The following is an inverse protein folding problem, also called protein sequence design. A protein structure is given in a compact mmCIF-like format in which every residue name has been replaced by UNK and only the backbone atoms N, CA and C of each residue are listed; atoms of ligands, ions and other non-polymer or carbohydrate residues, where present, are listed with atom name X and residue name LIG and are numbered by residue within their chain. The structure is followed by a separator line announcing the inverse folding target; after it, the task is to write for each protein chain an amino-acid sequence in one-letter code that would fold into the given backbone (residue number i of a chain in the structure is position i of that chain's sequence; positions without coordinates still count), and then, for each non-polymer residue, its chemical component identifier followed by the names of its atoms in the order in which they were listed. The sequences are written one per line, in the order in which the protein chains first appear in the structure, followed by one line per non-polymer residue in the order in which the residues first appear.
data_IF_361422222392
#
_entry.id   IF_361422222392
#
_cell.length_a   1.000
_cell.length_b   1.000
_cell.length_c   1.000
_cell.angle_alpha   90.00
_cell.angle_beta   90.00
_cell.angle_gamma   90.00
#
_symmetry.space_group_name_H-M   'P 1'
#
loop_
_entity.id
_entity.type
_entity.pdbx_description
1 polymer ?
#
# COMPACT_ATOMS: atom_id res chain seq x y z
N UNK A 1 3.15 5.50 -4.72
CA UNK A 1 1.95 6.35 -5.51
C UNK A 1 0.87 7.15 -4.75
N UNK A 2 0.63 7.75 -5.73
CA UNK A 2 -0.52 8.78 -4.35
C UNK A 2 -1.35 8.98 -5.58
N UNK A 3 -2.48 9.08 -4.89
CA UNK A 3 -3.77 10.22 -5.96
C UNK A 3 -5.02 11.12 -5.27
N UNK A 4 -5.71 11.41 -5.70
CA UNK A 4 -6.58 12.21 -4.73
C UNK A 4 -7.70 12.99 -6.24
N UNK A 5 -9.07 13.25 -5.88
CA UNK A 5 -9.85 13.28 -6.77
C UNK A 5 -10.99 14.00 -5.68
N UNK A 6 -11.50 15.30 -6.33
CA UNK A 6 -13.15 15.59 -5.73
C UNK A 6 -13.71 16.45 -6.59
N UNK A 7 -15.03 15.91 -6.86
CA UNK A 7 -16.51 16.77 -7.46
C UNK A 7 -16.83 17.98 -6.46
N UNK A 8 -16.02 19.14 -7.77
CA UNK A 8 -16.61 20.46 -6.90
C UNK A 8 -18.86 20.76 -6.48
N UNK A 9 -19.11 19.78 -7.83
CA UNK A 9 -21.03 20.02 -7.35
C UNK A 9 -21.23 19.36 -6.39
N UNK A 10 -20.82 17.82 -6.40
CA UNK A 10 -21.46 16.98 -5.12
C UNK A 10 -20.74 16.96 -3.74
N UNK A 11 -19.27 17.26 -3.65
CA UNK A 11 -18.39 17.35 -2.63
C UNK A 11 -17.65 16.17 -2.52
N UNK A 12 -18.19 15.61 -3.10
CA UNK A 12 -17.37 14.09 -2.90
C UNK A 12 -15.93 14.13 -3.65
N UNK A 13 -15.24 12.94 -2.48
CA UNK A 13 -13.62 13.15 -2.18
C UNK A 13 -13.38 11.44 -2.46
N UNK A 14 -12.43 11.35 -3.43
CA UNK A 14 -11.58 9.95 -3.14
C UNK A 14 -10.48 10.31 -3.36
N UNK A 15 -9.55 9.70 -2.29
CA UNK A 15 -7.87 9.20 -2.57
C UNK A 15 -7.41 8.30 -1.99
N UNK A 16 -6.36 7.76 -2.50
CA UNK A 16 -5.31 6.95 -2.48
C UNK A 16 -3.90 7.14 -2.31
N UNK A 17 -2.99 6.54 -1.12
CA UNK A 17 -1.36 6.87 -1.16
C UNK A 17 -0.72 5.26 -1.01
N UNK A 18 0.29 5.47 -0.99
CA UNK A 18 1.55 4.41 -0.02
C UNK A 18 0.94 2.67 -1.06
N UNK A 19 0.08 2.65 -2.16
CA UNK A 19 0.33 1.49 -2.56
C UNK A 19 0.85 1.75 -4.27
N UNK A 20 1.36 0.60 -4.99
CA UNK A 20 2.68 0.72 -5.52
C UNK A 20 2.14 -0.80 -6.78
N UNK A 21 1.28 -1.43 -6.64
CA UNK A 21 0.96 -2.06 -7.84
C UNK A 21 -0.45 -1.54 -8.75
N UNK A 22 -0.93 -0.85 -8.35
CA UNK A 22 -1.81 -0.31 -9.65
C UNK A 22 -1.74 0.78 -10.31
N UNK A 23 -1.68 0.67 -11.88
CA UNK A 23 -1.30 1.14 -12.68
C UNK A 23 -2.00 2.43 -12.84
N UNK A 24 -2.86 3.16 -12.55
CA UNK A 24 -3.49 4.54 -12.12
C UNK A 24 -4.06 5.11 -11.19
N UNK A 25 -3.12 5.62 -10.25
CA UNK A 25 -3.97 6.40 -8.83
C UNK A 25 -4.93 7.04 -9.07
N UNK A 26 -5.33 7.81 -9.95
CA UNK A 26 -6.32 8.72 -10.44
C UNK A 26 -7.88 7.53 -10.66
N UNK A 27 -7.95 7.17 -11.18
CA UNK A 27 -8.92 5.92 -11.70
C UNK A 27 -8.91 5.32 -10.65
N UNK A 28 -8.13 4.42 -9.61
CA UNK A 28 -8.43 4.07 -8.11
C UNK A 28 -9.17 4.94 -7.14
N UNK A 29 -8.94 6.28 -7.17
CA UNK A 29 -9.41 7.65 -6.61
C UNK A 29 -10.44 7.37 -6.62
N UNK A 30 -10.78 7.47 -8.09
CA UNK A 30 -12.46 7.44 -8.61
C UNK A 30 -13.05 6.16 -8.06
N UNK A 31 -12.57 5.41 -8.39
CA UNK A 31 -13.39 4.04 -7.37
C UNK A 31 -13.87 4.03 -5.97
N UNK A 32 -12.55 4.86 -4.97
CA UNK A 32 -13.08 5.41 -3.63
C UNK A 32 -14.39 6.29 -3.37
N UNK A 33 -14.66 6.87 -4.59
CA UNK A 33 -15.68 7.89 -4.74
C UNK A 33 -17.21 6.83 -5.09
N UNK A 34 -16.97 5.99 -5.58
CA UNK A 34 -17.92 5.33 -6.59
C UNK A 34 -18.16 3.74 -5.20
N UNK A 35 -16.96 3.39 -4.72
CA UNK A 35 -17.49 2.08 -4.66
C UNK A 35 -17.07 1.74 -2.90
N UNK A 36 -16.70 2.48 -2.64
CA UNK A 36 -16.50 2.58 -0.82
C UNK A 36 -17.31 3.86 -0.01
N UNK A 37 -17.65 3.29 1.12
CA UNK A 37 -17.81 4.58 1.78
C UNK A 37 -17.00 5.39 2.60
N UNK A 38 -15.82 5.48 2.76
CA UNK A 38 -14.39 6.30 2.96
C UNK A 38 -14.15 6.90 2.04
N UNK A 39 -13.35 8.39 2.59
CA UNK A 39 -12.84 8.82 1.29
C UNK A 39 -11.64 8.86 0.94
N UNK A 40 -10.47 8.55 2.08
CA UNK A 40 -9.29 8.07 1.70
C UNK A 40 -8.97 6.36 2.33
N UNK A 41 -8.46 5.57 1.17
CA UNK A 41 -7.24 4.73 1.83
C UNK A 41 -5.98 4.61 1.14
N UNK A 42 -5.19 3.60 2.32
CA UNK A 42 -3.96 3.83 1.95
C UNK A 42 -3.10 2.92 2.37
N UNK A 43 -1.93 2.56 1.78
CA UNK A 43 -1.10 1.27 2.20
C UNK A 43 -2.20 0.21 1.80
N UNK A 44 -1.44 -1.04 2.83
CA UNK A 44 -2.32 -2.41 2.62
C UNK A 44 -3.52 -2.35 2.06
N UNK A 45 -4.41 -1.18 2.89
CA UNK A 45 -6.01 -0.93 2.77
C UNK A 45 -6.31 -0.39 0.95
N UNK A 46 -5.31 0.03 0.55
CA UNK A 46 -5.71 0.73 -1.22
C UNK A 46 -4.94 -0.33 -1.85
N UNK A 47 -4.05 -1.37 -1.67
CA UNK A 47 -3.72 -2.54 -2.50
C UNK A 47 -4.95 -3.58 -2.12
N UNK A 48 -5.61 -3.90 -1.28
CA UNK A 48 -6.59 -5.25 -1.31
C UNK A 48 -7.42 -4.13 -1.82
N UNK A 49 -7.94 -2.74 -1.30
CA UNK A 49 -9.00 -1.97 -2.60
C UNK A 49 -8.89 -2.24 -3.65
N UNK A 50 -7.47 -2.36 -4.81
CA UNK A 50 -7.45 -2.39 -5.92
C UNK A 50 -7.89 -3.80 -6.21
N UNK A 51 -7.21 -4.75 -5.26
CA UNK A 51 -7.68 -5.81 -6.05
C UNK A 51 -8.92 -6.03 -5.79
N UNK A 52 -9.95 -5.98 -5.19
CA UNK A 52 -11.49 -5.87 -4.74
C UNK A 52 -12.48 -5.64 -5.94
N UNK A 53 -11.44 -4.84 -6.70
CA UNK A 53 -12.28 -3.43 -7.74
C UNK A 53 -11.34 -4.12 -8.93
N UNK A 54 -11.00 -4.61 -9.00
CA UNK A 54 -10.10 -5.86 -10.44
C UNK A 54 -9.36 -5.13 -11.13
N UNK A 55 -8.84 -3.50 -10.78
CA UNK A 55 -7.96 -2.69 -11.70
C UNK A 55 -7.04 -3.55 -12.12
N UNK A 56 -6.33 -2.84 -13.47
CA UNK A 56 -5.43 -3.06 -13.68
C UNK A 56 -3.58 -2.71 -12.67
N UNK A 57 -3.05 -4.15 -12.63
CA UNK A 57 -2.38 -4.15 -11.68
C UNK A 57 -0.66 -4.62 -12.07
N UNK A 58 0.24 -3.75 -11.74
CA UNK A 58 1.64 -4.67 -12.54
C UNK A 58 2.37 -4.75 -11.49
N UNK A 59 3.66 -5.24 -11.72
CA UNK A 59 4.61 -5.32 -10.55
C UNK A 59 5.37 -3.81 -10.29
N UNK A 60 5.72 -3.54 -9.31
CA UNK A 60 6.41 -1.89 -9.19
C UNK A 60 7.71 -1.75 -9.60
N UNK A 61 8.10 -2.80 -10.35
CA UNK A 61 9.19 -2.33 -11.38
C UNK A 61 8.87 -1.80 -12.35
N UNK A 62 7.37 -1.91 -12.97
CA UNK A 62 7.23 -1.38 -14.26
C UNK A 62 6.91 0.38 -14.01
N UNK A 63 6.85 0.92 -12.60
CA UNK A 63 6.99 2.21 -12.66
C UNK A 63 8.53 3.08 -12.30
N UNK A 64 9.37 2.12 -12.48
CA UNK A 64 10.89 2.92 -12.45
C UNK A 64 12.05 2.99 -13.39
N UNK A 65 12.08 3.77 -13.56
CA UNK A 65 13.02 4.08 -15.07
C UNK A 65 13.89 4.48 -14.68
N UNK A 66 15.21 4.04 -15.76
CA UNK A 66 16.66 4.12 -15.15
C UNK A 66 17.14 5.52 -14.63
N UNK A 67 16.12 7.10 -15.55
CA UNK A 67 16.35 7.76 -15.25
C UNK A 67 15.76 9.02 -13.67
N UNK A 68 15.30 8.29 -13.24
CA UNK A 68 15.00 8.11 -12.09
C UNK A 68 14.99 7.79 -10.96
N UNK A 69 15.74 6.44 -11.36
CA UNK A 69 16.73 5.98 -10.42
C UNK A 69 18.25 6.27 -10.15
N UNK A 70 18.89 7.42 -11.13
CA UNK A 70 19.91 8.12 -11.40
C UNK A 70 19.60 9.10 -10.50
N UNK A 71 18.71 9.67 -10.39
CA UNK A 71 18.37 10.84 -10.21
C UNK A 71 18.56 10.71 -8.98
N UNK A 72 17.80 9.64 -8.64
CA UNK A 72 17.83 9.15 -6.65
C UNK A 72 18.82 8.89 -6.32
N UNK A 73 19.70 8.18 -6.65
CA UNK A 73 20.87 7.58 -6.19
C UNK A 73 21.99 9.63 -6.18
N UNK A 74 21.98 10.33 -6.93
CA UNK A 74 22.95 11.31 -7.06
C UNK A 74 22.26 12.28 -5.82
N UNK A 75 21.04 11.97 -5.71
CA UNK A 75 20.49 12.89 -4.39
C UNK A 75 20.67 12.64 -2.60
N UNK A 76 20.92 11.03 -2.82
CA UNK A 76 21.40 10.09 -1.97
C UNK A 76 19.91 10.00 -1.01
N UNK A 77 18.69 9.74 -2.16
CA UNK A 77 17.34 9.92 -1.70
C UNK A 77 17.18 7.99 -2.24
N UNK A 78 17.69 7.56 -2.26
CA UNK A 78 17.53 6.03 -2.27
C UNK A 78 18.59 5.48 -1.33
N UNK A 79 17.49 5.45 -0.09
CA UNK A 79 18.08 4.09 0.49
C UNK A 79 17.71 2.92 0.18
N UNK A 80 18.68 2.11 -0.18
CA UNK A 80 18.41 0.63 -0.78
C UNK A 80 18.19 0.00 0.67
N UNK A 81 17.00 -0.39 0.77
CA UNK A 81 16.13 -1.59 1.46
C UNK A 81 16.61 -2.54 1.59
N UNK A 82 17.85 -3.30 2.21
CA UNK A 82 18.86 -4.15 2.11
C UNK A 82 17.71 -5.19 3.18
N UNK A 83 16.67 -5.06 3.51
CA UNK A 83 15.82 -5.79 4.02
C UNK A 83 15.90 -6.99 2.80
N UNK A 84 17.17 -8.24 3.14
CA UNK A 84 17.29 -9.47 2.83
C UNK A 84 15.69 -10.27 3.41
N UNK A 85 15.05 -10.80 2.56
CA UNK A 85 14.01 -11.51 2.76
C UNK A 85 14.54 -12.50 4.23
N UNK A 86 14.31 -12.10 5.27
CA UNK A 86 14.62 -13.04 6.36
C UNK A 86 14.37 -14.59 6.05
N UNK A 87 15.08 -14.94 6.03
CA UNK A 87 14.92 -16.95 5.43
C UNK A 87 14.26 -17.31 6.41
N UNK A 88 13.41 -18.04 6.49
CA UNK A 88 12.41 -18.12 7.51
C UNK A 88 12.82 -19.60 7.67
N UNK A 89 13.43 -20.29 8.63
CA UNK A 89 14.10 -21.53 8.64
C UNK A 89 13.09 -22.21 9.44
N UNK A 90 12.09 -23.37 8.96
CA UNK A 90 11.71 -23.94 9.42
C UNK A 90 12.35 -24.65 10.64
N UNK A 91 11.28 -24.90 12.03
CA UNK A 91 11.32 -25.84 12.53
C UNK A 91 11.86 -26.05 13.90
N UNK A 92 11.24 -25.49 15.33
CA UNK A 92 11.07 -27.10 16.15
C UNK A 92 9.98 -26.34 16.72
N UNK A 93 8.90 -26.97 17.22
CA UNK A 93 8.19 -27.08 18.05
C UNK A 93 8.56 -27.44 19.42
N UNK A 94 8.10 -26.90 20.49
CA UNK A 94 7.86 -28.07 21.73
C UNK A 94 8.14 -26.78 23.09
N UNK A 95 7.61 -26.58 24.40
CA UNK A 95 5.91 -27.01 24.78
C UNK A 95 4.94 -26.07 24.98
N UNK A 96 3.82 -26.23 25.16
CA UNK A 96 2.51 -25.01 25.72
C UNK A 96 3.18 -24.61 26.70
N UNK A 97 3.06 -23.76 27.77
CA UNK A 97 2.93 -23.18 28.82
C UNK A 97 2.28 -21.81 28.61
N UNK A 98 1.54 -22.54 29.84
CA UNK A 98 0.22 -21.28 30.30
C UNK A 98 0.67 -20.21 31.08
N UNK A 99 0.45 -19.00 30.95
CA UNK A 99 0.49 -17.95 31.37
C UNK A 99 -0.21 -16.60 30.54
N UNK A 100 -1.31 -16.55 31.32
CA UNK A 100 -2.89 -15.32 31.19
C UNK A 100 -1.77 -14.16 30.95
N UNK A 101 -1.92 -13.44 30.21
CA UNK A 101 -1.74 -11.94 29.92
C UNK A 101 -2.93 -11.37 28.65
N UNK A 102 -3.66 -10.81 29.72
CA UNK A 102 -4.62 -9.61 29.47
C UNK A 102 -3.74 -8.74 29.01
N UNK A 103 -3.57 -8.01 27.95
CA UNK A 103 -3.09 -6.70 26.89
C UNK A 103 -4.33 -6.49 26.30
N UNK A 104 -5.20 -5.21 26.46
CA UNK A 104 -6.30 -5.02 26.14
C UNK A 104 -6.29 -4.04 24.68
N UNK A 105 -7.60 -4.45 23.92
CA UNK A 105 -7.78 -3.41 22.81
C UNK A 105 -8.25 -1.77 23.71
N UNK A 106 -7.43 -1.17 23.10
CA UNK A 106 -8.33 0.29 23.11
C UNK A 106 -8.63 0.67 21.18
N UNK A 107 -9.32 1.42 21.31
CA UNK A 107 -10.45 1.90 19.93
C UNK A 107 -10.28 2.82 19.07
#
# INVERSE_FOLDING_TARGET
MEGCIMDGNSKKCGAVSGFTTAINAISLSRLVIEKNPHIYLAFDGAEAFAREQGVETVDSSHFITIERLKQAKEAKRVQIDYSQPIQKDVEKELPAANGDSQLGTVG
#
